data_IF_577314616039
#
_entry.id   IF_577314616039
#
_cell.length_a   1.000
_cell.length_b   1.000
_cell.length_c   1.000
_cell.angle_alpha   90.00
_cell.angle_beta   90.00
_cell.angle_gamma   90.00
#
_symmetry.space_group_name_H-M   'P 1'
#
loop_
_entity.id
_entity.type
_entity.pdbx_description
1 polymer ?
#
# COMPACT_ATOMS: atom_id res chain seq x y z
N UNK A 1 -27.65 34.09 -9.66
CA UNK A 1 -26.78 33.10 -10.05
C UNK A 1 -26.95 32.01 -9.90
N UNK A 2 -27.69 31.33 -11.08
CA UNK A 2 -27.56 29.90 -11.60
C UNK A 2 -26.70 28.89 -11.85
N UNK A 3 -25.28 28.30 -11.07
CA UNK A 3 -24.92 27.30 -11.28
C UNK A 3 -24.66 26.41 -10.45
N UNK A 4 -24.79 24.68 -10.74
CA UNK A 4 -24.20 23.81 -10.02
C UNK A 4 -23.22 23.82 -9.12
N UNK A 5 -23.41 23.60 -7.49
CA UNK A 5 -21.83 23.86 -6.63
C UNK A 5 -21.60 22.49 -6.55
N UNK A 6 -20.28 22.51 -6.54
CA UNK A 6 -19.52 21.32 -6.16
C UNK A 6 -19.01 21.24 -5.02
N UNK A 7 -19.54 20.43 -4.21
CA UNK A 7 -19.13 20.01 -2.26
C UNK A 7 -18.40 18.97 -2.51
N UNK A 8 -17.21 19.62 -1.83
CA UNK A 8 -16.11 17.96 -1.63
C UNK A 8 -16.22 17.71 -0.22
N UNK A 9 -16.27 16.39 0.42
CA UNK A 9 -16.47 16.45 1.61
C UNK A 9 -15.55 15.05 2.06
N UNK A 10 -14.03 15.18 2.07
CA UNK A 10 -12.76 14.66 2.01
C UNK A 10 -13.03 13.66 3.54
N UNK A 11 -12.73 12.61 3.31
CA UNK A 11 -12.22 11.94 4.34
C UNK A 11 -13.37 11.73 5.73
N UNK A 12 -14.50 11.80 4.88
CA UNK A 12 -15.78 11.55 6.14
C UNK A 12 -15.61 10.47 7.10
N UNK A 13 -15.85 10.16 8.08
CA UNK A 13 -16.05 9.07 9.04
C UNK A 13 -17.24 8.48 9.57
N UNK A 14 -18.07 8.04 8.57
CA UNK A 14 -19.61 8.03 9.24
C UNK A 14 -19.65 7.15 10.67
N UNK A 15 -18.56 6.19 11.00
CA UNK A 15 -18.21 5.50 12.67
C UNK A 15 -18.58 7.06 13.14
N UNK A 16 -18.45 8.20 13.31
CA UNK A 16 -18.40 9.09 14.50
C UNK A 16 -19.25 9.72 14.40
N UNK A 17 -20.38 9.88 13.61
CA UNK A 17 -21.81 10.88 13.44
C UNK A 17 -22.41 9.55 14.43
N UNK A 18 -23.34 10.66 14.75
CA UNK A 18 -25.06 10.18 15.58
C UNK A 18 -25.53 9.65 14.57
N UNK A 19 -26.37 8.98 14.48
CA UNK A 19 -27.49 8.16 13.84
C UNK A 19 -28.54 9.43 13.41
N UNK A 20 -28.45 10.26 13.90
CA UNK A 20 -29.31 11.26 13.92
C UNK A 20 -28.82 12.29 12.63
N UNK A 21 -27.19 12.73 13.07
CA UNK A 21 -26.36 13.26 11.93
C UNK A 21 -26.12 13.05 10.58
N UNK A 22 -25.90 11.61 10.87
CA UNK A 22 -26.35 10.48 9.60
C UNK A 22 -26.88 10.64 8.63
N UNK A 23 -28.32 10.75 9.35
CA UNK A 23 -29.83 10.59 8.66
C UNK A 23 -30.17 12.27 7.84
N UNK A 24 -29.69 12.97 8.80
CA UNK A 24 -29.63 14.48 8.24
C UNK A 24 -28.47 14.46 7.20
N UNK A 25 -27.38 14.05 7.10
CA UNK A 25 -26.29 14.20 5.62
C UNK A 25 -26.89 13.69 4.39
N UNK A 26 -27.93 12.41 5.27
CA UNK A 26 -28.22 11.49 3.65
C UNK A 26 -29.39 12.71 3.18
N UNK A 27 -29.95 13.15 4.05
CA UNK A 27 -31.41 13.87 3.55
C UNK A 27 -30.98 14.59 2.80
N UNK A 28 -30.34 15.80 3.49
CA UNK A 28 -29.40 16.87 2.59
C UNK A 28 -28.67 16.23 1.22
N UNK A 29 -28.21 14.93 1.30
CA UNK A 29 -27.84 14.78 -0.26
C UNK A 29 -28.93 14.18 -1.20
N UNK A 30 -30.03 13.82 -0.43
CA UNK A 30 -31.33 13.92 -1.74
C UNK A 30 -32.06 15.05 -1.73
N UNK A 31 -31.89 15.57 -1.15
CA UNK A 31 -32.43 17.23 -1.04
C UNK A 31 -32.07 18.18 -1.86
N UNK A 32 -30.68 17.94 -1.85
CA UNK A 32 -30.06 19.17 -2.92
C UNK A 32 -29.77 19.33 -4.65
N UNK A 33 -30.70 20.05 -5.05
CA UNK A 33 -31.01 19.48 -6.48
C UNK A 33 -29.93 20.15 -7.28
N UNK A 34 -29.08 21.69 -6.83
CA UNK A 34 -27.77 21.66 -7.55
C UNK A 34 -26.90 21.88 -7.22
N UNK A 35 -26.38 21.09 -6.79
CA UNK A 35 -25.07 20.37 -5.76
C UNK A 35 -24.33 19.09 -6.43
N UNK A 36 -23.38 18.90 -6.74
CA UNK A 36 -22.85 17.57 -7.33
C UNK A 36 -21.56 17.49 -5.53
N UNK A 37 -21.86 16.24 -5.48
CA UNK A 37 -21.34 16.13 -3.66
C UNK A 37 -20.42 15.08 -3.99
N UNK A 38 -19.10 15.26 -3.65
CA UNK A 38 -18.25 14.18 -3.70
C UNK A 38 -17.50 13.76 -2.34
N UNK A 39 -18.22 12.37 -1.79
CA UNK A 39 -17.63 12.14 -0.54
C UNK A 39 -16.58 11.09 -0.65
N UNK A 40 -15.65 10.93 0.30
CA UNK A 40 -14.43 9.92 0.31
C UNK A 40 -14.50 9.88 2.12
N UNK A 41 -14.49 8.07 1.51
CA UNK A 41 -14.18 7.68 3.03
C UNK A 41 -12.62 6.53 2.94
N UNK A 42 -12.28 6.53 4.42
CA UNK A 42 -11.36 5.12 4.41
C UNK A 42 -12.01 4.26 5.27
N UNK A 43 -12.60 2.90 4.83
CA UNK A 43 -12.69 1.64 5.12
C UNK A 43 -11.93 0.77 5.91
N UNK A 44 -11.55 0.86 6.61
CA UNK A 44 -10.77 0.10 7.48
C UNK A 44 -10.49 -1.28 7.26
N UNK A 45 -9.78 -1.81 6.79
CA UNK A 45 -9.40 -3.54 6.69
C UNK A 45 -9.12 -4.00 8.07
N UNK A 46 -10.00 -5.58 8.58
CA UNK A 46 -10.24 -6.03 9.22
C UNK A 46 -9.77 -7.69 8.90
N UNK A 47 -8.66 -8.16 9.06
CA UNK A 47 -8.08 -9.62 9.02
C UNK A 47 -8.31 -10.02 7.05
N UNK A 48 -7.65 -8.77 6.65
CA UNK A 48 -7.50 -9.19 5.01
C UNK A 48 -8.84 -9.10 4.39
N UNK A 49 -9.71 -8.62 5.01
CA UNK A 49 -11.09 -8.24 4.43
C UNK A 49 -11.70 -6.54 4.94
N UNK A 50 -12.19 -5.71 3.95
CA UNK A 50 -12.57 -5.01 3.96
C UNK A 50 -14.52 -4.71 4.77
N UNK A 51 -14.40 -4.51 5.62
CA UNK A 51 -16.05 -4.17 6.70
C UNK A 51 -16.54 -3.05 6.90
N UNK A 52 -17.31 -2.46 5.89
CA UNK A 52 -18.01 -1.21 5.79
C UNK A 52 -18.88 -1.60 7.55
N UNK A 53 -18.93 -0.66 8.19
CA UNK A 53 -19.55 -0.88 9.87
C UNK A 53 -20.99 0.06 9.18
N UNK A 54 -21.75 -0.61 9.87
CA UNK A 54 -23.55 -0.25 9.97
C UNK A 54 -23.59 1.16 9.73
N UNK A 55 -22.65 2.25 9.86
CA UNK A 55 -22.82 3.51 9.11
C UNK A 55 -22.55 3.67 7.90
N UNK A 56 -21.28 3.52 7.39
CA UNK A 56 -20.48 3.52 6.16
C UNK A 56 -21.75 2.53 5.50
N UNK A 57 -22.44 1.34 5.70
CA UNK A 57 -22.92 0.83 4.87
C UNK A 57 -24.21 1.68 4.74
N UNK A 58 -25.19 2.35 5.70
CA UNK A 58 -26.30 3.00 5.74
C UNK A 58 -25.66 4.29 4.31
N UNK A 59 -25.00 5.39 4.58
CA UNK A 59 -24.24 6.05 3.58
C UNK A 59 -24.25 5.70 2.18
N UNK A 60 -23.24 4.44 2.14
CA UNK A 60 -23.19 4.18 0.95
C UNK A 60 -24.37 3.77 -0.04
N UNK A 61 -25.38 2.95 0.53
CA UNK A 61 -26.46 2.61 0.44
C UNK A 61 -27.62 3.62 -0.06
N UNK A 62 -27.10 4.73 0.90
CA UNK A 62 -27.99 6.26 0.48
C UNK A 62 -26.81 7.28 -0.99
N UNK A 63 -25.85 6.94 -0.92
CA UNK A 63 -25.03 7.44 -2.90
C UNK A 63 -25.46 6.71 -3.28
N UNK A 64 -25.31 5.48 -3.43
CA UNK A 64 -25.69 4.51 -4.96
C UNK A 64 -27.10 5.03 -5.15
N UNK A 65 -27.97 5.56 -4.47
CA UNK A 65 -29.47 5.83 -5.30
C UNK A 65 -29.91 7.34 -5.83
N UNK A 66 -28.24 7.90 -5.16
CA UNK A 66 -28.35 9.30 -5.78
C UNK A 66 -27.22 9.49 -6.65
N UNK A 67 -26.34 8.38 -6.82
CA UNK A 67 -24.86 8.63 -8.10
C UNK A 67 -24.26 7.47 -7.96
N UNK A 68 -23.17 7.45 -7.88
CA UNK A 68 -21.78 6.34 -8.17
C UNK A 68 -21.11 6.03 -6.92
N UNK A 69 -21.36 5.10 -6.61
CA UNK A 69 -19.89 4.53 -5.46
C UNK A 69 -19.01 3.88 -5.69
N UNK A 70 -17.81 4.40 -5.80
CA UNK A 70 -16.47 4.02 -6.74
C UNK A 70 -15.67 3.23 -5.58
N UNK A 71 -15.54 1.94 -5.17
CA UNK A 71 -14.41 1.37 -4.47
C UNK A 71 -12.91 1.50 -4.64
N UNK A 72 -12.15 1.84 -4.17
CA UNK A 72 -10.68 1.60 -4.47
C UNK A 72 -9.90 1.00 -3.84
N UNK A 73 -9.29 -0.32 -4.53
CA UNK A 73 -8.62 -0.69 -3.04
C UNK A 73 -7.12 -0.88 -3.61
N UNK A 74 -6.54 -0.95 -2.30
CA UNK A 74 -4.85 -0.57 -2.15
C UNK A 74 -4.09 -1.92 -3.29
N UNK A 75 -4.19 -1.53 -4.16
CA UNK A 75 -2.86 -2.59 -4.80
C UNK A 75 -1.78 -3.62 -4.18
N UNK A 76 -1.86 -4.93 -4.39
CA UNK A 76 -0.87 -5.23 -4.12
C UNK A 76 -0.05 -6.40 -4.85
N UNK A 77 1.23 -6.89 -4.30
CA UNK A 77 1.43 -8.31 -5.28
C UNK A 77 1.35 -7.86 -7.13
N UNK A 78 1.09 -9.18 -7.65
CA UNK A 78 0.51 -8.84 -8.98
C UNK A 78 0.40 -7.66 -9.31
N UNK A 79 -0.58 -7.18 -9.04
CA UNK A 79 -1.41 -5.50 -9.10
C UNK A 79 -0.56 -4.56 -9.97
N UNK A 80 0.44 -4.40 -8.21
CA UNK A 80 1.50 -3.27 -8.27
C UNK A 80 2.55 -3.79 -9.15
N UNK A 81 3.13 -5.28 -9.65
CA UNK A 81 3.95 -5.26 -10.66
C UNK A 81 3.30 -4.94 -12.27
N UNK A 82 2.33 -5.04 -12.07
CA UNK A 82 1.50 -4.43 -13.37
C UNK A 82 1.56 -2.96 -13.50
N UNK A 83 1.25 -2.36 -12.67
CA UNK A 83 1.55 -1.08 -12.21
C UNK A 83 2.46 -0.36 -12.37
N UNK A 84 3.48 -1.09 -12.27
CA UNK A 84 4.85 -0.80 -12.25
C UNK A 84 5.65 -0.86 -13.77
N UNK A 85 5.20 -2.11 -14.55
CA UNK A 85 5.38 -2.00 -16.03
C UNK A 85 4.56 -0.80 -16.80
N UNK A 86 3.28 -0.66 -16.52
CA UNK A 86 2.71 0.30 -17.23
C UNK A 86 3.67 1.87 -16.84
N UNK A 87 3.75 2.31 -15.56
CA UNK A 87 4.73 3.35 -15.52
C UNK A 87 6.02 3.51 -15.98
N UNK A 88 6.58 2.29 -16.20
CA UNK A 88 7.88 2.27 -17.00
C UNK A 88 7.97 2.54 -18.32
N UNK A 89 6.18 1.82 -19.44
CA UNK A 89 5.95 2.14 -20.43
C UNK A 89 5.73 3.77 -20.30
N UNK A 90 5.34 4.16 -19.67
CA UNK A 90 5.09 5.94 -19.28
C UNK A 90 6.29 6.32 -19.45
N UNK A 91 7.04 5.92 -19.11
CA UNK A 91 8.33 6.72 -19.20
C UNK A 91 9.11 6.58 -19.88
N UNK A 92 8.78 5.48 -21.02
CA UNK A 92 9.95 5.51 -22.15
C UNK A 92 10.61 4.18 -22.15
N UNK A 93 10.40 3.20 -20.95
CA UNK A 93 11.34 2.00 -20.57
C UNK A 93 10.53 0.70 -20.83
N UNK A 94 10.74 -0.12 -20.86
CA UNK A 94 10.38 -1.81 -20.13
C UNK A 94 11.30 -2.28 -19.43
N UNK A 95 10.38 -3.47 -18.32
CA UNK A 95 11.07 -3.86 -17.18
C UNK A 95 11.79 -5.74 -18.20
N UNK A 96 13.03 -5.80 -18.22
CA UNK A 96 13.84 -7.13 -17.88
C UNK A 96 12.65 -8.00 -17.23
N UNK A 97 12.35 -9.01 -17.60
CA UNK A 97 11.42 -10.29 -16.93
C UNK A 97 11.84 -10.63 -15.62
N UNK A 98 10.81 -10.29 -14.30
CA UNK A 98 10.92 -10.43 -13.42
C UNK A 98 11.97 -9.53 -12.63
N UNK A 99 12.12 -8.00 -13.58
CA UNK A 99 13.06 -6.95 -12.94
C UNK A 99 11.70 -6.29 -11.98
N UNK A 100 11.01 -6.12 -11.97
CA UNK A 100 9.30 -5.39 -11.94
C UNK A 100 9.21 -6.19 -10.45
N UNK A 101 8.85 -7.22 -10.15
CA UNK A 101 9.15 -8.20 -8.94
C UNK A 101 10.57 -7.73 -7.97
N UNK A 102 11.49 -7.83 -8.58
CA UNK A 102 12.52 -7.77 -7.69
C UNK A 102 12.65 -6.30 -7.35
N UNK A 103 12.15 -5.22 -8.12
CA UNK A 103 11.74 -4.29 -7.69
C UNK A 103 10.79 -3.52 -6.28
N UNK A 104 9.89 -4.62 -6.63
CA UNK A 104 8.74 -4.27 -5.48
C UNK A 104 8.94 -5.07 -4.42
N UNK A 105 9.51 -6.17 -4.20
CA UNK A 105 10.90 -6.26 -3.10
C UNK A 105 11.30 -5.97 -2.19
N UNK A 106 12.29 -5.17 -3.00
CA UNK A 106 13.26 -3.49 -2.64
C UNK A 106 12.40 -2.65 -1.73
N UNK A 107 11.83 -2.18 -2.90
CA UNK A 107 10.80 -0.86 -2.36
C UNK A 107 9.57 -1.07 -1.44
N UNK A 108 9.11 -2.74 -1.52
CA UNK A 108 7.61 -2.83 -0.52
C UNK A 108 6.60 -2.05 -1.77
N UNK A 109 5.47 -2.21 -1.03
CA UNK A 109 4.00 -1.63 -1.40
C UNK A 109 3.82 -0.06 -1.68
N UNK A 110 4.93 0.77 -1.02
CA UNK A 110 3.90 2.08 -1.31
C UNK A 110 4.19 2.75 -2.65
N UNK A 111 3.07 2.92 -3.04
CA UNK A 111 3.02 3.35 -4.72
C UNK A 111 3.89 4.28 -4.82
N UNK A 112 3.41 5.43 -4.29
CA UNK A 112 4.49 6.36 -4.42
C UNK A 112 5.82 6.60 -4.38
N UNK A 113 6.89 5.71 -3.63
CA UNK A 113 8.02 5.18 -3.51
C UNK A 113 8.76 3.76 -5.00
N UNK A 114 7.37 3.46 -4.88
CA UNK A 114 7.20 2.80 -6.55
C UNK A 114 8.12 3.17 -7.79
N UNK A 115 6.80 3.95 -7.94
CA UNK A 115 6.34 4.98 -9.06
C UNK A 115 7.79 5.78 -9.22
N UNK A 116 8.14 6.62 -8.33
CA UNK A 116 9.47 7.48 -8.43
C UNK A 116 10.62 6.47 -8.73
N UNK A 117 10.67 5.46 -8.33
CA UNK A 117 12.17 4.23 -8.15
C UNK A 117 12.21 3.55 -9.71
N UNK A 118 10.76 3.74 -10.34
CA UNK A 118 10.32 3.29 -11.88
C UNK A 118 11.07 4.45 -12.57
N UNK A 119 10.35 5.55 -12.48
CA UNK A 119 10.68 6.79 -13.30
C UNK A 119 12.62 6.93 -12.89
N UNK A 120 13.49 6.74 -11.77
CA UNK A 120 14.65 6.95 -11.81
C UNK A 120 15.36 5.80 -12.93
N UNK A 121 14.88 4.55 -12.47
CA UNK A 121 15.56 3.38 -13.10
C UNK A 121 15.30 3.77 -14.58
N UNK A 122 14.31 3.83 -15.09
CA UNK A 122 14.48 4.17 -16.30
C UNK A 122 15.21 5.57 -16.88
N UNK A 123 15.39 6.60 -16.15
CA UNK A 123 16.12 7.44 -16.41
C UNK A 123 17.67 6.93 -16.70
N UNK A 124 18.08 6.33 -15.67
CA UNK A 124 19.23 5.65 -15.72
C UNK A 124 19.54 4.45 -16.76
N UNK A 125 18.65 3.81 -16.78
CA UNK A 125 18.46 2.80 -18.15
C UNK A 125 18.65 3.69 -19.57
N UNK A 126 18.79 4.97 -19.85
CA UNK A 126 18.36 5.70 -21.04
C UNK A 126 17.03 4.89 -21.66
N UNK A 127 16.14 5.31 -21.05
CA UNK A 127 14.62 5.16 -21.51
C UNK A 127 14.87 3.53 -22.38
N UNK A 128 15.78 3.13 -21.84
CA UNK A 128 15.72 1.43 -22.06
C UNK A 128 14.70 0.39 -21.09
N UNK A 129 16.08 -0.58 -21.31
CA UNK A 129 15.41 -2.23 -20.34
C UNK A 129 15.85 -1.87 -19.27
N UNK A 130 14.98 -1.97 -18.12
CA UNK A 130 15.44 -1.80 -16.42
C UNK A 130 15.67 -3.56 -16.41
N UNK A 131 16.52 -3.55 -15.74
CA UNK A 131 17.25 -5.19 -15.15
C UNK A 131 17.29 -5.61 -14.12
N UNK A 132 17.01 -6.43 -13.60
CA UNK A 132 17.44 -7.27 -12.39
C UNK A 132 18.76 -6.61 -11.90
N UNK A 133 19.64 -6.32 -12.39
CA UNK A 133 21.25 -5.59 -12.27
C UNK A 133 21.09 -4.65 -11.55
N UNK A 134 20.31 -3.70 -12.39
CA UNK A 134 19.82 -2.56 -11.91
C UNK A 134 19.58 -1.86 -10.90
N UNK A 135 17.87 -2.82 -10.98
CA UNK A 135 17.67 -2.39 -9.47
C UNK A 135 17.88 -3.23 -8.03
N UNK A 136 19.00 -4.02 -8.45
CA UNK A 136 20.06 -4.87 -7.28
C UNK A 136 20.79 -3.44 -6.78
N UNK A 137 21.66 -2.93 -7.84
CA UNK A 137 22.66 -2.10 -7.66
C UNK A 137 22.10 -0.72 -7.21
N UNK A 138 20.93 -0.06 -7.91
CA UNK A 138 20.43 1.34 -7.67
C UNK A 138 19.24 1.94 -7.07
N UNK A 139 18.27 0.71 -7.15
CA UNK A 139 16.95 0.78 -6.38
C UNK A 139 17.37 0.93 -5.10
N UNK A 140 16.73 1.91 -4.78
CA UNK A 140 16.00 1.78 -3.18
C UNK A 140 15.60 0.35 -2.21
N UNK A 141 16.07 0.02 -1.34
CA UNK A 141 15.91 -0.23 -0.03
C UNK A 141 15.00 0.29 0.97
N UNK A 142 13.92 -0.41 1.04
CA UNK A 142 13.05 0.06 2.35
C UNK A 142 13.61 -0.47 3.48
N UNK A 143 13.37 -0.49 4.47
CA UNK A 143 13.73 -1.18 5.92
C UNK A 143 13.38 -2.19 6.18
N UNK A 144 11.96 -2.30 5.94
CA UNK A 144 11.00 -3.60 5.88
C UNK A 144 11.92 -5.01 5.57
N UNK A 145 12.10 -4.67 3.58
CA UNK A 145 12.76 -5.24 2.74
C UNK A 145 14.48 -5.44 3.65
N UNK A 146 15.19 -4.76 3.89
CA UNK A 146 16.46 -5.13 4.38
C UNK A 146 16.21 -5.90 5.54
N UNK A 147 15.41 -5.54 6.53
CA UNK A 147 15.34 -6.40 8.06
C UNK A 147 14.84 -7.70 7.70
N UNK A 148 13.95 -7.93 6.58
CA UNK A 148 13.24 -9.12 6.29
C UNK A 148 14.43 -10.67 5.60
N UNK A 149 15.37 -9.18 4.98
CA UNK A 149 16.62 -10.14 4.30
C UNK A 149 17.32 -10.95 5.10
N UNK A 150 17.44 -9.65 6.13
CA UNK A 150 18.75 -10.53 7.47
C UNK A 150 17.95 -11.36 8.36
N UNK A 151 16.94 -10.98 8.65
CA UNK A 151 16.31 -12.22 8.79
C UNK A 151 16.06 -13.97 8.41
N UNK A 152 15.74 -13.89 7.06
CA UNK A 152 16.14 -14.78 6.26
C UNK A 152 17.63 -15.14 6.45
N UNK A 153 18.71 -14.28 5.99
CA UNK A 153 19.58 -14.87 6.18
C UNK A 153 20.15 -15.66 7.29
N UNK A 154 19.55 -15.16 8.63
CA UNK A 154 20.15 -15.38 9.94
C UNK A 154 19.35 -17.18 10.09
N UNK A 155 17.96 -17.01 9.84
CA UNK A 155 17.38 -18.20 9.77
C UNK A 155 17.98 -19.34 8.59
N UNK A 156 18.60 -19.05 7.62
CA UNK A 156 19.08 -19.85 7.05
C UNK A 156 20.53 -20.52 7.24
N UNK A 157 21.19 -19.79 8.36
CA UNK A 157 22.57 -20.19 9.00
C UNK A 157 24.15 -19.01 8.82
N UNK A 158 23.40 -18.21 7.94
CA UNK A 158 24.17 -17.04 6.85
C UNK A 158 24.28 -16.05 8.15
N UNK A 159 25.32 -16.15 9.71
CA UNK A 159 24.87 -15.16 10.00
C UNK A 159 26.06 -13.96 9.83
N UNK A 160 27.25 -14.63 8.97
CA UNK A 160 28.18 -13.30 8.85
C UNK A 160 27.41 -12.04 7.73
N UNK A 161 26.54 -12.79 6.64
CA UNK A 161 25.99 -11.74 5.63
C UNK A 161 25.05 -11.22 6.73
N UNK A 162 24.20 -11.58 7.60
CA UNK A 162 22.91 -10.69 7.99
C UNK A 162 24.02 -9.74 8.85
N UNK A 163 24.92 -9.74 9.75
CA UNK A 163 25.90 -8.92 10.04
C UNK A 163 26.08 -7.67 10.06
N UNK A 164 26.42 -7.53 8.49
CA UNK A 164 26.58 -6.56 7.28
C UNK A 164 25.81 -5.71 7.29
N UNK A 165 23.98 -6.06 7.11
CA UNK A 165 22.74 -5.18 7.04
C UNK A 165 22.68 -4.50 7.68
N UNK A 166 22.94 -4.57 9.48
CA UNK A 166 22.55 -3.28 10.74
C UNK A 166 23.57 -2.29 10.23
N UNK A 167 24.57 -2.58 9.44
CA UNK A 167 25.64 -1.42 9.43
C UNK A 167 25.39 -0.44 8.23
N UNK A 168 24.89 -1.10 6.88
CA UNK A 168 24.50 -0.25 5.46
C UNK A 168 22.81 0.06 6.63
N UNK A 169 22.15 0.05 7.38
CA UNK A 169 21.16 0.32 8.09
C UNK A 169 21.39 1.63 8.61
N UNK A 170 22.13 1.49 9.92
CA UNK A 170 22.28 2.23 10.15
C UNK A 170 23.40 3.77 9.89
N UNK A 171 23.90 3.53 8.11
CA UNK A 171 24.70 4.14 7.44
C UNK A 171 23.60 5.30 6.76
N UNK A 172 22.70 4.22 6.13
CA UNK A 172 21.16 5.31 5.57
C UNK A 172 20.30 5.86 6.76
N UNK A 173 20.85 6.33 8.12
CA UNK A 173 19.92 7.02 8.85
C UNK A 173 19.15 6.29 9.19
N UNK A 174 18.51 4.74 9.46
CA UNK A 174 18.12 4.47 10.15
C UNK A 174 18.09 4.41 11.64
N UNK A 175 16.99 5.03 12.57
CA UNK A 175 17.04 4.66 14.04
C UNK A 175 17.26 3.53 14.29
N UNK A 176 18.27 2.86 15.48
CA UNK A 176 18.64 1.70 15.73
C UNK A 176 16.67 0.98 16.20
N UNK A 177 16.30 1.73 16.89
CA UNK A 177 15.06 1.45 17.65
C UNK A 177 13.90 0.98 16.46
N UNK A 178 13.69 1.53 15.22
CA UNK A 178 13.09 1.19 14.39
C UNK A 178 13.76 -0.13 13.52
N UNK A 179 14.96 -0.45 13.42
CA UNK A 179 15.59 -1.50 12.77
C UNK A 179 15.24 -2.31 13.87
N UNK A 180 15.63 -2.42 15.02
CA UNK A 180 15.07 -3.59 15.92
C UNK A 180 13.35 -3.28 16.61
N UNK A 181 12.50 -2.52 15.96
CA UNK A 181 11.30 -2.83 16.16
C UNK A 181 10.82 -3.53 14.63
N UNK A 182 11.48 -3.87 13.25
CA UNK A 182 10.75 -4.09 12.22
C UNK A 182 11.81 -5.75 12.58
N UNK A 183 12.63 -5.72 12.99
CA UNK A 183 13.30 -7.47 13.34
C UNK A 183 12.49 -7.76 14.22
N UNK A 184 11.93 -7.49 15.01
CA UNK A 184 10.73 -8.18 16.01
C UNK A 184 9.82 -8.74 15.10
N UNK A 185 9.24 -7.66 14.58
CA UNK A 185 7.61 -8.16 13.38
C UNK A 185 8.21 -8.81 12.77
N UNK A 186 9.12 -8.93 11.90
CA UNK A 186 9.40 -10.00 11.20
C UNK A 186 9.36 -11.57 11.58
N UNK A 187 10.49 -11.38 12.83
CA UNK A 187 10.57 -12.67 13.99
C UNK A 187 8.86 -13.05 14.42
N UNK A 188 8.15 -12.24 14.77
CA UNK A 188 6.89 -12.59 15.15
C UNK A 188 5.85 -12.88 14.09
N UNK A 189 6.27 -12.46 12.95
CA UNK A 189 5.35 -13.15 11.50
C UNK A 189 5.72 -14.41 11.13
N UNK A 190 7.23 -14.77 11.24
CA UNK A 190 7.45 -16.12 10.92
C UNK A 190 7.00 -17.25 11.87
N UNK A 191 7.09 -16.75 13.17
CA UNK A 191 6.67 -17.19 14.37
C UNK A 191 5.08 -17.57 13.91
N UNK A 192 4.22 -16.37 14.03
CA UNK A 192 2.56 -16.65 13.49
C UNK A 192 2.69 -17.96 12.19
N UNK A 193 3.61 -17.80 11.44
CA UNK A 193 3.11 -19.01 10.47
C UNK A 193 3.47 -19.82 10.68
N UNK A 194 4.83 -20.62 11.61
CA UNK A 194 5.30 -21.79 12.26
C UNK A 194 3.90 -22.00 13.08
N UNK A 195 3.73 -21.35 13.95
CA UNK A 195 2.49 -21.80 14.50
C UNK A 195 0.74 -22.41 14.20
N UNK A 196 0.90 -22.03 12.93
CA UNK A 196 -0.26 -21.79 11.97
C UNK A 196 -0.22 -23.29 11.16
N UNK A 197 1.04 -23.35 10.95
CA UNK A 197 1.57 -24.72 10.56
C UNK A 197 1.35 -25.80 11.22
N UNK A 198 1.89 -25.61 12.40
CA UNK A 198 1.86 -26.91 13.30
C UNK A 198 0.54 -27.21 13.87
N UNK A 199 -0.80 -26.00 13.87
CA UNK A 199 -1.72 -25.99 14.66
C UNK A 199 -2.69 -26.73 13.24
N UNK A 200 -2.74 -26.38 12.36
CA UNK A 200 -2.78 -26.69 10.94
C UNK A 200 -4.06 -26.25 10.86
N UNK A 201 -4.29 -24.90 11.68
CA UNK A 201 -5.22 -23.53 11.17
C UNK A 201 -4.85 -22.68 10.03
N UNK A 202 -5.55 -22.20 9.46
CA UNK A 202 -5.35 -20.89 7.92
C UNK A 202 -5.10 -20.20 8.93
N UNK A 203 -4.09 -18.93 8.05
CA UNK A 203 -3.58 -17.96 8.81
C UNK A 203 -4.40 -16.95 8.04
N UNK A 204 -5.59 -16.65 8.42
CA UNK A 204 -6.53 -15.87 8.35
C UNK A 204 -5.80 -14.09 7.75
#
# INVERSE_FOLDING_TARGET
>A
FGGKRLVLMPLIRPSTYSDKDLQELCDTLADTENAIFVLTSIIEESYGKLRPGKREQKLIASCEKLGYCVQLNRPTGVALQAMARDWAKEAGADFAPGAEAALLARCGEDQFLLKNEVEKLAALANYSTITKEMVSRLGTVTLDADTFDMVKLLTSGQADKAQQKPKTLLALQNEPIMITGALISNYLDLYRVLLGRRSRRSLG
#
